data_IF_915176595643
#
_entry.id   IF_915176595643
#
_cell.length_a   1.000
_cell.length_b   1.000
_cell.length_c   1.000
_cell.angle_alpha   90.00
_cell.angle_beta   90.00
_cell.angle_gamma   90.00
#
_symmetry.space_group_name_H-M   'P 1'
#
loop_
_entity.id
_entity.type
_entity.pdbx_description
1 polymer ?
#
# COMPACT_ATOMS: atom_id res chain seq x y z
N UNK A 1 25.83 -38.77 3.35
CA UNK A 1 25.73 -37.48 3.12
C UNK A 1 24.18 -36.84 3.17
N UNK A 2 23.98 -36.20 4.43
CA UNK A 2 22.35 -36.10 4.80
C UNK A 2 22.06 -34.33 4.12
N UNK A 3 21.26 -35.10 3.03
CA UNK A 3 20.88 -33.81 2.27
C UNK A 3 19.64 -33.54 2.94
N UNK A 4 19.45 -32.38 4.03
CA UNK A 4 18.93 -31.60 4.87
C UNK A 4 18.06 -30.99 3.87
N UNK A 5 16.68 -31.06 3.46
CA UNK A 5 15.64 -30.59 2.75
C UNK A 5 15.30 -29.39 3.73
N UNK A 6 15.97 -28.40 2.95
CA UNK A 6 15.29 -26.97 3.82
C UNK A 6 13.88 -26.90 3.47
N UNK A 7 13.53 -27.26 4.68
CA UNK A 7 12.02 -27.13 5.34
C UNK A 7 11.80 -26.15 4.39
N UNK A 8 10.64 -25.93 3.46
CA UNK A 8 10.24 -25.34 2.84
C UNK A 8 9.37 -23.96 3.72
N UNK A 9 9.73 -22.71 3.72
CA UNK A 9 9.12 -21.45 5.10
C UNK A 9 7.34 -21.56 4.90
N UNK A 10 7.15 -22.45 5.70
CA UNK A 10 5.57 -22.85 5.89
C UNK A 10 4.32 -21.70 5.83
N UNK A 11 5.06 -20.87 6.07
CA UNK A 11 4.50 -19.02 6.28
C UNK A 11 4.50 -18.31 4.62
N UNK A 12 3.49 -17.73 4.80
CA UNK A 12 3.56 -16.62 3.83
C UNK A 12 4.05 -15.27 4.37
N UNK A 13 4.41 -14.74 2.97
CA UNK A 13 4.69 -13.19 3.54
C UNK A 13 3.79 -12.11 2.50
N UNK A 14 3.17 -11.41 3.56
CA UNK A 14 2.40 -10.13 2.92
C UNK A 14 3.60 -9.25 3.35
N UNK A 15 3.59 -8.20 1.83
CA UNK A 15 4.20 -7.08 2.19
C UNK A 15 3.72 -6.01 1.00
N UNK A 16 4.21 -4.81 1.38
CA UNK A 16 3.84 -3.31 0.55
C UNK A 16 4.96 -2.89 1.14
N UNK A 17 5.50 -1.90 0.11
CA UNK A 17 6.51 -1.03 0.34
C UNK A 17 5.85 1.00 -0.57
N UNK A 18 6.50 1.48 0.29
CA UNK A 18 6.63 3.44 -0.15
C UNK A 18 7.58 3.47 -0.56
N UNK A 19 7.66 3.95 -2.11
CA UNK A 19 8.50 4.90 -2.52
C UNK A 19 8.75 6.06 -2.97
N UNK A 20 10.22 6.31 -3.80
CA UNK A 20 10.10 7.73 -4.29
C UNK A 20 10.76 8.27 -5.59
N UNK A 21 10.63 8.65 -6.20
CA UNK A 21 11.04 8.78 -7.57
C UNK A 21 12.46 9.07 -7.49
N UNK A 22 13.48 8.88 -7.88
CA UNK A 22 14.92 9.11 -7.83
C UNK A 22 15.28 9.92 -9.30
N UNK A 23 15.74 10.88 -8.90
CA UNK A 23 15.64 12.35 -9.61
C UNK A 23 16.67 11.43 -11.22
N UNK A 24 16.22 11.12 -12.26
CA UNK A 24 16.65 10.64 -13.71
C UNK A 24 17.48 12.24 -14.51
N UNK A 25 18.56 11.46 -14.38
CA UNK A 25 19.46 12.82 -15.08
C UNK A 25 18.89 12.52 -16.76
N UNK A 26 18.89 11.54 -17.63
CA UNK A 26 18.92 11.38 -18.89
C UNK A 26 17.80 10.28 -19.28
N UNK A 27 17.24 9.39 -18.40
CA UNK A 27 16.98 7.63 -19.39
C UNK A 27 15.47 7.59 -18.63
N UNK A 28 14.97 7.26 -19.93
CA UNK A 28 13.29 6.88 -19.43
C UNK A 28 13.06 5.82 -18.76
N UNK A 29 13.56 4.88 -17.94
CA UNK A 29 13.58 4.12 -16.68
C UNK A 29 13.51 4.05 -15.79
N UNK A 30 13.39 5.58 -15.26
CA UNK A 30 12.89 6.08 -13.94
C UNK A 30 13.20 5.19 -12.74
N UNK A 31 14.23 5.56 -12.29
CA UNK A 31 14.58 4.78 -11.54
C UNK A 31 13.41 5.27 -9.88
N UNK A 32 13.45 4.20 -8.94
CA UNK A 32 12.97 4.30 -7.58
C UNK A 32 13.73 4.55 -6.44
N UNK A 33 13.23 4.73 -5.29
CA UNK A 33 14.17 4.90 -4.21
C UNK A 33 12.93 4.05 -3.04
N UNK A 34 13.34 2.93 -2.25
CA UNK A 34 12.67 2.11 -1.25
C UNK A 34 12.67 3.16 -0.30
N UNK A 35 11.52 3.34 0.40
CA UNK A 35 11.32 4.46 1.68
C UNK A 35 11.00 3.69 2.84
N UNK A 36 10.23 2.55 2.55
CA UNK A 36 9.59 1.89 3.66
C UNK A 36 9.50 0.58 3.14
N UNK A 37 9.62 -0.19 4.17
CA UNK A 37 9.21 -1.77 4.05
C UNK A 37 8.31 -2.37 4.94
N UNK A 38 7.25 -2.77 4.90
CA UNK A 38 6.28 -3.40 5.91
C UNK A 38 5.73 -4.72 5.07
N UNK A 39 5.69 -5.53 6.33
CA UNK A 39 5.60 -7.03 5.65
C UNK A 39 4.81 -7.57 7.17
N UNK A 40 4.15 -8.70 6.90
CA UNK A 40 3.80 -10.12 8.06
C UNK A 40 4.01 -11.24 7.47
N UNK A 41 4.26 -11.94 8.47
CA UNK A 41 4.20 -13.19 8.28
C UNK A 41 2.43 -13.62 8.77
N UNK A 42 2.12 -14.81 7.55
CA UNK A 42 0.49 -15.49 7.74
C UNK A 42 0.71 -16.92 8.08
N UNK A 43 0.09 -17.22 8.54
CA UNK A 43 -0.13 -18.48 8.61
C UNK A 43 -1.17 -18.81 7.44
N UNK A 44 -1.34 -20.10 6.73
CA UNK A 44 -2.04 -20.03 4.99
C UNK A 44 -3.25 -20.55 5.68
N UNK A 45 -2.91 -21.27 6.76
CA UNK A 45 -4.50 -22.53 7.09
C UNK A 45 -5.22 -21.42 7.93
N UNK A 46 -4.91 -20.41 8.62
CA UNK A 46 -5.38 -19.81 9.76
C UNK A 46 -6.03 -18.13 9.73
N UNK A 47 -4.82 -17.48 8.29
CA UNK A 47 -4.38 -16.68 8.01
C UNK A 47 -4.58 -15.23 8.94
N UNK A 48 -3.89 -15.91 10.15
CA UNK A 48 -3.09 -15.15 10.89
C UNK A 48 -2.25 -14.71 10.87
N UNK A 49 -2.09 -13.22 11.60
CA UNK A 49 -0.77 -12.74 11.82
C UNK A 49 0.16 -13.41 12.58
N UNK A 50 1.42 -14.10 11.99
CA UNK A 50 2.35 -14.73 13.27
C UNK A 50 3.76 -13.78 13.68
N UNK A 51 3.86 -12.93 12.78
CA UNK A 51 4.76 -11.52 12.97
C UNK A 51 5.11 -10.74 12.20
N UNK A 52 5.41 -9.31 12.28
CA UNK A 52 5.64 -8.46 11.34
C UNK A 52 7.23 -7.94 11.38
N UNK A 53 7.50 -7.17 10.52
CA UNK A 53 8.40 -6.35 10.09
C UNK A 53 7.97 -5.12 9.45
N UNK A 54 8.89 -4.23 10.34
CA UNK A 54 8.82 -2.56 8.93
C UNK A 54 9.33 -1.95 9.42
N UNK A 55 10.16 -1.07 8.36
CA UNK A 55 11.54 -0.41 8.52
C UNK A 55 11.43 1.17 7.61
N UNK A 56 12.24 2.11 7.88
CA UNK A 56 11.88 3.17 7.34
C UNK A 56 13.27 3.16 6.73
N UNK A 57 13.46 3.21 5.30
CA UNK A 57 15.39 3.34 4.48
C UNK A 57 15.03 4.45 3.68
N UNK A 58 16.83 4.64 4.42
CA UNK A 58 17.05 6.02 4.07
C UNK A 58 16.97 6.07 2.61
N UNK A 59 17.23 7.09 1.55
CA UNK A 59 17.01 7.63 0.66
C UNK A 59 18.46 7.73 0.24
N UNK A 60 19.02 7.73 -0.95
CA UNK A 60 20.09 8.28 -1.75
C UNK A 60 20.08 8.90 -1.76
N UNK A 61 19.42 10.19 -1.75
CA UNK A 61 19.18 11.91 -1.83
C UNK A 61 17.51 12.09 -0.83
N UNK A 62 18.09 12.37 0.04
CA UNK A 62 17.52 13.25 0.92
C UNK A 62 15.65 14.01 0.78
N UNK A 63 16.50 14.99 -0.59
CA UNK A 63 14.90 15.39 -1.31
C UNK A 63 13.85 14.57 -1.36
N UNK A 64 13.91 13.55 -2.09
CA UNK A 64 12.91 12.36 -1.74
C UNK A 64 11.97 12.56 -1.13
N UNK A 65 12.12 12.23 0.03
CA UNK A 65 10.72 12.14 1.48
C UNK A 65 10.10 13.71 1.02
N UNK A 66 11.04 14.84 1.12
CA UNK A 66 10.00 16.22 1.40
C UNK A 66 8.84 16.03 -0.07
N UNK A 67 9.33 15.51 -1.11
CA UNK A 67 8.49 15.67 -2.30
C UNK A 67 6.99 14.21 -2.03
N UNK A 68 7.10 13.51 -1.11
CA UNK A 68 6.27 12.39 -1.43
C UNK A 68 5.48 12.42 -0.12
N UNK A 69 6.21 13.18 0.90
CA UNK A 69 5.92 13.27 2.54
C UNK A 69 5.21 14.69 2.51
N UNK A 70 5.76 15.28 1.83
CA UNK A 70 4.92 17.23 1.77
C UNK A 70 4.92 17.51 3.19
N UNK A 71 6.01 17.46 3.57
CA UNK A 71 6.29 18.80 5.00
C UNK A 71 6.01 18.51 6.17
N UNK A 72 5.70 17.03 6.63
CA UNK A 72 6.28 16.75 7.86
C UNK A 72 7.44 16.50 8.48
N UNK A 73 8.14 17.56 9.39
CA UNK A 73 9.29 17.89 9.74
C UNK A 73 10.04 16.35 10.19
N UNK A 74 8.73 15.98 10.97
CA UNK A 74 9.54 14.60 11.80
C UNK A 74 9.30 13.74 10.90
N UNK A 75 8.32 13.30 10.03
CA UNK A 75 9.15 12.38 9.11
C UNK A 75 10.16 12.19 8.91
N UNK A 76 10.25 13.58 8.00
CA UNK A 76 11.88 14.20 7.11
C UNK A 76 13.24 13.71 8.14
N UNK A 77 13.04 13.72 9.69
CA UNK A 77 13.97 13.26 10.50
C UNK A 77 14.29 12.40 10.99
N UNK A 78 12.86 11.27 10.51
CA UNK A 78 12.90 9.62 10.84
C UNK A 78 13.49 8.96 9.65
N UNK A 79 13.43 9.70 8.17
CA UNK A 79 14.45 9.16 7.31
C UNK A 79 15.46 9.28 7.36
N UNK A 80 15.70 10.64 7.60
CA UNK A 80 17.25 11.33 7.73
C UNK A 80 17.90 10.09 8.61
N UNK A 81 17.36 10.12 9.87
CA UNK A 81 18.17 8.83 11.03
C UNK A 81 17.87 7.16 10.44
N UNK A 82 17.13 6.96 9.17
CA UNK A 82 16.52 5.29 9.01
C UNK A 82 18.08 4.48 8.20
N UNK A 83 18.08 3.27 8.78
CA UNK A 83 19.00 2.81 8.08
C UNK A 83 19.17 2.66 6.67
N UNK A 84 20.70 3.15 5.79
CA UNK A 84 20.30 2.71 4.64
C UNK A 84 19.92 1.32 4.13
N UNK A 85 19.87 1.16 2.83
CA UNK A 85 19.15 -0.46 2.61
C UNK A 85 19.96 -1.26 2.57
N UNK A 86 21.39 -0.86 2.68
CA UNK A 86 22.30 -2.54 2.91
C UNK A 86 22.64 -2.89 4.37
N UNK A 87 21.63 -1.83 5.04
CA UNK A 87 22.07 -2.73 6.44
C UNK A 87 20.48 -3.49 6.72
N UNK A 88 19.59 -3.25 5.88
CA UNK A 88 18.40 -3.73 6.11
C UNK A 88 18.26 -5.11 5.30
N UNK A 89 18.76 -5.01 4.51
CA UNK A 89 19.15 -6.37 3.04
C UNK A 89 18.86 -7.42 3.68
N UNK A 90 19.57 -7.93 4.56
CA UNK A 90 19.73 -9.44 5.20
C UNK A 90 18.69 -9.89 5.98
N UNK A 91 18.16 -8.80 6.50
CA UNK A 91 16.59 -9.22 7.10
C UNK A 91 15.55 -9.34 6.19
N UNK A 92 15.06 -8.23 5.27
CA UNK A 92 14.44 -8.83 4.46
C UNK A 92 14.43 -9.55 3.21
N UNK A 93 15.73 -10.27 3.07
CA UNK A 93 16.12 -11.46 2.49
C UNK A 93 15.79 -12.42 3.34
N UNK A 94 16.11 -12.26 4.56
CA UNK A 94 15.69 -13.67 5.28
C UNK A 94 13.90 -13.57 5.60
N UNK A 95 13.66 -12.95 5.37
CA UNK A 95 12.02 -12.71 5.69
C UNK A 95 11.37 -13.24 4.34
N UNK A 96 11.95 -12.93 2.58
CA UNK A 96 11.41 -12.84 2.09
C UNK A 96 11.16 -14.16 0.87
N UNK A 97 12.87 -14.47 1.17
CA UNK A 97 13.40 -15.49 0.26
C UNK A 97 12.65 -17.07 0.67
N UNK A 98 12.09 -18.03 -0.77
CA UNK A 98 11.59 -18.89 -0.57
C UNK A 98 10.19 -19.18 0.19
N UNK A 99 9.83 -18.08 0.49
CA UNK A 99 8.12 -17.97 0.95
C UNK A 99 7.14 -17.58 -0.83
N UNK A 100 6.11 -17.88 -0.05
CA UNK A 100 4.90 -17.35 -1.03
C UNK A 100 4.79 -15.87 -0.77
N UNK A 101 5.13 -15.29 -2.11
CA UNK A 101 4.67 -13.57 -1.72
C UNK A 101 3.34 -13.17 -1.81
N UNK A 102 2.76 -12.18 -1.07
CA UNK A 102 1.46 -11.75 -1.40
C UNK A 102 1.37 -10.36 -1.26
N UNK A 103 0.14 -9.63 -2.00
CA UNK A 103 0.47 -8.18 -1.68
C UNK A 103 -0.95 -7.79 -3.05
N UNK A 104 -1.30 -6.04 -2.72
CA UNK A 104 -2.15 -5.93 -3.78
C UNK A 104 -1.12 -5.16 -4.96
N UNK A 105 -1.85 -5.44 -6.09
CA UNK A 105 -1.09 -4.99 -7.20
C UNK A 105 0.70 -5.70 -6.89
N UNK A 106 0.76 -6.40 -6.40
CA UNK A 106 2.43 -6.63 -5.86
C UNK A 106 3.58 -7.34 -6.73
N UNK A 107 2.77 -8.08 -8.15
CA UNK A 107 3.16 -8.65 -9.40
C UNK A 107 4.11 -7.16 -10.00
N UNK A 108 3.43 -6.13 -9.86
CA UNK A 108 3.61 -5.18 -10.98
C UNK A 108 3.95 -3.48 -10.35
N UNK A 109 3.91 -3.95 -9.12
CA UNK A 109 4.70 -3.21 -8.36
C UNK A 109 6.23 -3.49 -7.16
N UNK A 110 5.91 -3.67 -6.20
CA UNK A 110 6.59 -4.25 -4.75
C UNK A 110 7.66 -5.26 -5.38
N UNK A 111 6.92 -6.20 -5.78
CA UNK A 111 8.04 -6.91 -6.40
C UNK A 111 9.08 -6.48 -7.34
N UNK A 112 9.15 -5.97 -7.79
CA UNK A 112 9.70 -5.34 -8.78
C UNK A 112 10.45 -4.18 -7.96
N UNK A 113 10.02 -3.50 -7.32
CA UNK A 113 11.11 -2.63 -6.27
C UNK A 113 12.08 -3.34 -5.13
N UNK A 114 11.41 -4.37 -4.70
CA UNK A 114 12.72 -5.01 -3.85
C UNK A 114 13.68 -5.65 -4.51
N UNK A 115 13.33 -5.87 -5.90
CA UNK A 115 14.43 -6.26 -6.80
C UNK A 115 15.45 -4.81 -7.26
N UNK A 116 14.81 -4.19 -7.52
CA UNK A 116 15.80 -3.00 -8.10
C UNK A 116 16.56 -2.39 -6.77
N UNK A 117 15.77 -2.65 -5.42
CA UNK A 117 16.59 -2.31 -4.11
C UNK A 117 17.82 -3.25 -4.01
N UNK A 118 17.57 -4.24 -4.21
CA UNK A 118 18.95 -4.95 -3.83
C UNK A 118 20.00 -5.46 -5.12
N UNK A 119 19.40 -5.01 -6.31
CA UNK A 119 19.94 -4.99 -7.27
C UNK A 119 20.80 -3.60 -7.30
N UNK A 120 20.24 -2.15 -6.83
CA UNK A 120 21.11 -1.01 -6.80
C UNK A 120 22.33 -1.11 -5.43
N UNK A 121 22.01 -2.18 -4.20
CA UNK A 121 22.89 -2.32 -3.67
C UNK A 121 23.58 -3.72 -3.83
N UNK A 122 23.88 -4.15 -5.11
CA UNK A 122 25.02 -4.93 -5.67
C UNK A 122 24.72 -6.46 -5.30
N UNK A 123 23.43 -6.62 -4.33
CA UNK A 123 22.89 -8.05 -3.60
C UNK A 123 22.21 -8.85 -4.61
N UNK A 124 21.99 -9.95 -4.66
CA UNK A 124 20.88 -10.99 -5.18
C UNK A 124 19.86 -10.83 -4.55
N UNK A 125 18.73 -10.38 -5.50
CA UNK A 125 17.27 -10.45 -4.79
C UNK A 125 16.69 -12.01 -4.01
N UNK A 126 15.89 -11.69 -2.84
CA UNK A 126 14.82 -12.82 -2.52
C UNK A 126 13.91 -13.45 -4.08
N UNK A 127 14.04 -14.92 -4.01
CA UNK A 127 13.29 -15.49 -5.25
C UNK A 127 11.96 -15.97 -4.18
N UNK A 128 10.26 -15.53 -4.50
CA UNK A 128 9.53 -16.36 -4.03
C UNK A 128 9.03 -18.28 -4.69
N UNK A 129 8.41 -19.20 -3.95
CA UNK A 129 7.89 -20.21 -4.30
C UNK A 129 6.38 -19.94 -5.17
N UNK A 130 6.19 -18.77 -4.65
CA UNK A 130 5.17 -18.22 -5.86
C UNK A 130 4.33 -17.24 -5.25
N UNK A 131 3.57 -16.29 -6.40
CA UNK A 131 3.37 -14.83 -5.96
C UNK A 131 1.79 -14.75 -6.41
N UNK A 132 0.98 -14.19 -4.93
CA UNK A 132 -0.66 -14.41 -4.85
C UNK A 132 -0.61 -12.38 -5.27
N UNK A 133 -1.18 -12.45 -6.17
CA UNK A 133 -1.74 -10.23 -6.46
C UNK A 133 -2.78 -10.40 -6.01
N UNK A 134 -3.59 -9.75 -4.74
CA UNK A 134 -4.88 -9.98 -4.35
C UNK A 134 -5.62 -8.86 -5.22
N UNK A 135 -5.35 -8.12 -6.09
CA UNK A 135 -5.92 -7.12 -7.27
C UNK A 135 -6.37 -8.00 -8.68
N UNK A 136 -5.37 -8.98 -8.57
CA UNK A 136 -5.59 -10.38 -9.76
C UNK A 136 -6.47 -11.30 -9.84
N UNK A 137 -6.74 -11.56 -8.41
CA UNK A 137 -7.45 -12.70 -7.80
C UNK A 137 -8.93 -11.84 -7.59
N UNK A 138 -9.26 -10.91 -6.82
CA UNK A 138 -9.64 -9.90 -6.75
C UNK A 138 -11.02 -9.30 -8.09
N UNK A 139 -9.99 -8.87 -9.00
CA UNK A 139 -10.66 -8.52 -10.03
C UNK A 139 -11.02 -9.37 -10.96
N UNK A 140 -10.68 -11.40 -11.17
CA UNK A 140 -11.57 -12.40 -11.50
C UNK A 140 -12.43 -12.76 -10.40
N UNK A 141 -12.08 -12.94 -9.34
CA UNK A 141 -13.58 -13.16 -8.49
C UNK A 141 -14.33 -12.38 -7.89
N UNK A 142 -14.18 -11.54 -7.57
CA UNK A 142 -14.88 -9.91 -6.61
C UNK A 142 -15.54 -9.41 -7.32
N UNK A 143 -14.70 -9.25 -8.64
CA UNK A 143 -15.09 -7.67 -9.64
C UNK A 143 -15.30 -6.69 -8.85
N UNK A 144 -16.10 -5.72 -9.93
CA UNK A 144 -16.10 -4.14 -9.23
C UNK A 144 -16.83 -3.83 -8.44
N UNK A 145 -17.83 -5.02 -7.71
CA UNK A 145 -18.61 -5.21 -6.78
C UNK A 145 -18.08 -3.49 -5.77
N UNK A 146 -16.86 -3.80 -5.35
CA UNK A 146 -16.96 -2.48 -4.22
C UNK A 146 -15.87 -1.39 -5.33
N UNK A 147 -16.13 -0.91 -6.38
CA UNK A 147 -16.01 0.16 -7.40
C UNK A 147 -14.59 -0.27 -8.32
N UNK A 148 -13.67 0.14 -7.90
CA UNK A 148 -12.44 0.50 -8.70
C UNK A 148 -11.11 -0.87 -7.91
N UNK A 149 -11.67 -1.10 -7.29
CA UNK A 149 -10.59 -2.40 -6.30
C UNK A 149 -9.12 -1.90 -6.08
N UNK A 150 -9.28 -0.59 -5.89
CA UNK A 150 -7.88 -0.30 -4.97
C UNK A 150 -8.16 -0.36 -3.54
N UNK A 151 -7.46 -0.56 -2.74
CA UNK A 151 -7.68 -0.64 -1.22
C UNK A 151 -8.23 0.32 -0.43
N UNK A 152 -7.87 1.07 -0.84
CA UNK A 152 -8.68 2.21 0.26
C UNK A 152 -10.18 1.93 -0.49
N UNK A 153 -10.63 1.90 -1.60
CA UNK A 153 -12.23 1.78 -1.76
C UNK A 153 -12.38 0.42 -1.18
N UNK A 154 -11.80 -0.88 -1.45
CA UNK A 154 -12.32 -1.73 -0.89
C UNK A 154 -12.42 -1.86 0.78
N UNK A 155 -11.78 -1.17 1.17
CA UNK A 155 -11.75 -1.28 2.71
C UNK A 155 -12.79 -0.36 3.16
N UNK A 156 -13.15 0.40 2.77
CA UNK A 156 -14.43 1.35 2.92
C UNK A 156 -15.59 0.57 2.55
N UNK A 157 -15.61 -0.43 1.39
CA UNK A 157 -16.82 -1.01 1.00
C UNK A 157 -16.63 -2.41 2.28
N UNK A 158 -16.19 -2.86 3.17
CA UNK A 158 -16.49 -3.24 3.83
C UNK A 158 -16.40 -3.01 5.59
N UNK A 159 -16.11 -1.40 5.79
CA UNK A 159 -15.69 -0.75 6.60
C UNK A 159 -14.91 -1.26 7.59
N UNK A 160 -13.80 -1.52 7.21
CA UNK A 160 -12.49 -1.93 7.47
C UNK A 160 -11.74 -0.56 8.17
N UNK A 161 -11.29 0.63 7.28
CA UNK A 161 -10.37 1.88 7.71
C UNK A 161 -10.40 2.54 6.72
N UNK A 162 -9.69 3.33 7.39
CA UNK A 162 -8.95 4.32 5.98
C UNK A 162 -7.43 4.07 6.04
N UNK A 163 -6.88 3.50 4.71
CA UNK A 163 -6.23 3.74 4.33
C UNK A 163 -4.98 4.45 4.88
N UNK A 164 -3.77 4.68 5.52
CA UNK A 164 -2.72 5.37 6.02
C UNK A 164 -1.62 5.52 5.25
N UNK A 165 -1.59 5.00 4.39
CA UNK A 165 -0.28 4.75 3.20
C UNK A 165 1.24 4.87 4.28
N UNK A 166 0.65 3.73 4.61
CA UNK A 166 2.23 2.97 5.85
C UNK A 166 1.97 1.36 5.55
N UNK A 167 3.30 1.18 5.14
CA UNK A 167 3.38 0.18 4.52
C UNK A 167 2.85 -1.43 4.97
N UNK A 168 3.53 -1.58 7.08
CA UNK A 168 2.51 -2.21 7.55
C UNK A 168 1.28 -2.21 7.96
N UNK A 169 0.45 -1.41 7.92
CA UNK A 169 -1.00 -0.87 8.16
C UNK A 169 -1.48 -1.31 6.55
N UNK A 170 -1.07 -0.65 5.66
CA UNK A 170 -1.52 -1.23 4.41
C UNK A 170 -1.49 -2.69 4.22
N UNK A 171 -0.25 -3.54 4.15
CA UNK A 171 -0.29 -4.93 4.73
C UNK A 171 -1.36 -5.36 5.22
N UNK A 172 -1.69 -5.24 6.74
CA UNK A 172 -2.71 -5.83 7.65
C UNK A 172 -4.03 -5.49 6.44
N UNK A 173 -4.31 -4.20 6.20
CA UNK A 173 -5.10 -4.13 5.44
C UNK A 173 -6.16 -5.03 4.03
N UNK A 174 -4.31 -4.96 3.62
CA UNK A 174 -4.99 -5.61 2.52
C UNK A 174 -4.79 -7.47 2.91
N UNK A 175 -4.43 -7.90 3.58
CA UNK A 175 -4.89 -9.59 4.24
C UNK A 175 -6.59 -9.32 4.82
N UNK A 176 -7.06 -8.40 5.62
CA UNK A 176 -8.02 -8.07 6.12
C UNK A 176 -8.91 -7.85 4.99
N UNK A 177 -8.86 -7.46 3.82
CA UNK A 177 -9.81 -7.05 2.68
C UNK A 177 -10.14 -8.76 2.07
N UNK A 178 -8.51 -9.54 1.89
CA UNK A 178 -8.73 -10.71 1.39
C UNK A 178 -9.87 -11.33 1.88
N UNK A 179 -9.29 -11.43 3.23
CA UNK A 179 -10.22 -12.19 4.46
C UNK A 179 -11.88 -11.87 4.08
N UNK A 180 -12.70 -10.87 4.09
CA UNK A 180 -14.10 -9.84 3.71
C UNK A 180 -14.28 -10.72 2.30
N UNK A 181 -13.43 -10.21 1.10
CA UNK A 181 -13.69 -10.69 -0.56
C UNK A 181 -13.97 -12.18 -0.55
N UNK A 182 -12.89 -13.23 0.28
CA UNK A 182 -13.12 -14.35 0.35
C UNK A 182 -14.50 -15.17 0.94
N UNK A 183 -14.97 -14.49 2.11
CA UNK A 183 -16.00 -15.02 2.62
C UNK A 183 -17.38 -14.61 2.25
N UNK A 184 -17.23 -13.38 1.69
CA UNK A 184 -18.32 -12.92 0.54
C UNK A 184 -18.85 -14.01 -0.67
N UNK A 185 -17.45 -14.07 -1.66
CA UNK A 185 -17.26 -14.72 -2.36
C UNK A 185 -18.03 -16.38 -2.25
N UNK A 186 -17.33 -16.74 -1.19
CA UNK A 186 -17.92 -18.39 -0.30
C UNK A 186 -19.36 -18.51 -0.23
N UNK A 187 -20.01 -17.18 0.59
CA UNK A 187 -21.24 -17.61 0.98
C UNK A 187 -22.20 -17.50 -0.53
N UNK A 188 -21.88 -16.60 -1.47
CA UNK A 188 -22.83 -15.97 -2.77
C UNK A 188 -22.88 -17.28 -3.31
N UNK A 189 -21.60 -18.13 -3.44
CA UNK A 189 -21.76 -18.94 -3.97
C UNK A 189 -22.01 -20.71 -3.65
N UNK A 190 -22.85 -20.11 -2.51
CA UNK A 190 -23.71 -21.01 -2.15
C UNK A 190 -25.51 -20.22 -1.46
N UNK A 191 -25.60 -19.50 -2.48
CA UNK A 191 -26.89 -18.95 -2.90
C UNK A 191 -27.73 -19.07 -4.06
N UNK A 192 -29.02 -19.28 -4.76
CA UNK A 192 -29.46 -19.33 -5.36
C UNK A 192 -29.12 -18.02 -6.38
N UNK A 193 -29.05 -17.77 -7.55
CA UNK A 193 -29.23 -16.97 -8.74
C UNK A 193 -29.91 -16.12 -8.71
N UNK A 194 -29.95 -14.69 -8.21
CA UNK A 194 -30.60 -13.44 -8.15
C UNK A 194 -30.86 -13.21 -6.57
N UNK A 195 -30.71 -14.32 -5.85
CA UNK A 195 -30.77 -13.56 -4.45
C UNK A 195 -30.43 -12.27 -3.65
N UNK A 196 -29.45 -12.14 -3.78
CA UNK A 196 -28.18 -11.41 -3.90
C UNK A 196 -28.22 -9.93 -5.01
N UNK A 197 -28.70 -9.03 -4.97
CA UNK A 197 -27.95 -8.07 -5.78
C UNK A 197 -26.97 -8.15 -6.87
N UNK A 198 -27.02 -8.90 -8.04
CA UNK A 198 -25.91 -8.45 -9.33
C UNK A 198 -24.94 -7.19 -8.51
N UNK A 199 -23.28 -7.82 -8.82
CA UNK A 199 -22.57 -6.87 -8.98
C UNK A 199 -22.76 -6.48 -10.03
N UNK A 200 -23.58 -5.04 -10.26
CA UNK A 200 -23.85 -4.20 -11.34
C UNK A 200 -22.33 -4.33 -11.95
N UNK A 201 -22.07 -4.83 -13.31
CA UNK A 201 -20.85 -4.69 -14.16
C UNK A 201 -21.05 -3.55 -14.59
N UNK A 202 -20.38 -2.74 -13.80
CA UNK A 202 -20.39 -1.27 -13.70
C UNK A 202 -19.37 -0.69 -14.46
N UNK A 203 -19.49 -0.79 -15.20
CA UNK A 203 -19.37 0.26 -16.54
C UNK A 203 -20.24 1.85 -16.07
N UNK A 204 -19.10 2.45 -14.95
CA UNK A 204 -19.56 3.55 -14.73
C UNK A 204 -18.93 4.42 -16.11
N UNK A 205 -19.71 4.50 -17.38
CA UNK A 205 -19.62 5.37 -17.84
C UNK A 205 -19.67 6.91 -17.33
N UNK A 206 -18.91 7.36 -17.15
CA UNK A 206 -19.10 8.83 -16.80
C UNK A 206 -19.88 9.41 -17.85
N UNK A 207 -21.23 9.35 -17.91
CA UNK A 207 -21.77 10.58 -18.46
C UNK A 207 -21.31 11.80 -18.17
N UNK A 208 -20.24 12.42 -18.92
CA UNK A 208 -20.29 13.46 -18.49
C UNK A 208 -21.35 14.53 -18.72
N UNK A 209 -21.83 15.29 -17.21
CA UNK A 209 -22.96 16.11 -17.51
C UNK A 209 -21.99 17.28 -17.80
N UNK A 210 -21.78 17.37 -18.89
CA UNK A 210 -21.18 18.81 -19.63
C UNK A 210 -22.52 19.68 -18.90
N UNK A 211 -22.49 20.36 -18.07
CA UNK A 211 -23.16 21.05 -17.04
C UNK A 211 -23.00 22.43 -17.09
N UNK A 212 -22.30 23.21 -18.26
CA UNK A 212 -22.34 24.42 -18.20
C UNK A 212 -23.09 25.12 -19.69
N UNK A 213 -24.13 25.35 -19.49
CA UNK A 213 -24.90 25.95 -20.65
C UNK A 213 -24.61 27.12 -20.29
N UNK A 214 -23.82 27.87 -20.86
CA UNK A 214 -23.85 29.58 -20.62
C UNK A 214 -24.83 29.84 -21.38
N UNK A 215 -25.46 30.24 -21.13
CA UNK A 215 -26.52 31.67 -21.45
C UNK A 215 -25.87 32.16 -22.23
N UNK A 216 -26.09 32.35 -23.69
CA UNK A 216 -25.40 33.05 -24.47
C UNK A 216 -26.85 34.02 -24.92
N UNK A 217 -26.67 34.88 -24.78
CA UNK A 217 -27.35 36.69 -25.15
C UNK A 217 -27.60 36.61 -27.09
N UNK A 218 -28.46 37.20 -27.79
CA UNK A 218 -28.26 36.74 -28.97
C UNK A 218 -27.07 37.60 -29.66
N UNK A 219 -26.45 38.23 -29.32
CA UNK A 219 -24.81 38.95 -29.72
C UNK A 219 -23.81 38.18 -29.18
N UNK A 220 -24.02 36.91 -28.65
CA UNK A 220 -22.66 35.77 -28.69
C UNK A 220 -21.70 36.53 -28.07
N UNK A 221 -21.61 37.09 -26.99
CA UNK A 221 -20.59 37.20 -25.85
C UNK A 221 -20.82 36.75 -24.42
N UNK A 222 -19.67 36.08 -23.92
CA UNK A 222 -19.62 35.64 -22.37
C UNK A 222 -19.35 36.51 -21.27
N UNK A 223 -20.53 37.19 -20.84
CA UNK A 223 -20.76 38.02 -19.22
C UNK A 223 -19.78 37.14 -18.01
N UNK A 224 -18.93 37.29 -18.02
CA UNK A 224 -18.03 37.11 -16.12
C UNK A 224 -18.85 37.87 -14.94
N UNK A 225 -19.43 37.16 -14.15
CA UNK A 225 -19.48 38.57 -12.92
C UNK A 225 -18.15 38.78 -12.09
N UNK A 226 -18.51 40.40 -11.41
CA UNK A 226 -17.25 40.58 -10.72
C UNK A 226 -17.46 40.53 -9.60
N UNK A 227 -16.21 40.56 -8.68
CA UNK A 227 -15.83 40.70 -7.45
C UNK A 227 -16.99 41.43 -6.25
N UNK A 228 -16.46 41.12 -4.71
CA UNK A 228 -16.95 41.67 -4.01
C UNK A 228 -15.73 41.06 -2.94
N UNK A 229 -15.44 42.30 -2.19
CA UNK A 229 -14.39 42.13 -0.88
C UNK A 229 -15.04 42.63 0.30
N UNK A 230 -14.30 41.93 1.32
CA UNK A 230 -14.40 42.16 2.80
C UNK A 230 -13.60 41.42 3.76
N UNK A 231 -12.27 42.20 3.97
CA UNK A 231 -12.35 42.60 5.65
C UNK A 231 -11.41 41.30 6.36
N UNK A 232 -10.41 41.41 6.99
CA UNK A 232 -10.00 40.86 7.61
C UNK A 232 -10.57 40.66 9.39
N UNK A 233 -9.88 39.39 10.12
CA UNK A 233 -9.95 39.65 11.44
C UNK A 233 -8.86 38.61 11.89
N UNK A 234 -8.43 38.50 13.44
CA UNK A 234 -6.85 37.91 13.70
C UNK A 234 -8.05 36.88 14.87
N UNK A 235 -7.42 35.71 14.76
CA UNK A 235 -7.12 35.32 16.55
C UNK A 235 -6.46 33.97 16.53
N UNK A 236 -5.84 33.92 17.55
CA UNK A 236 -4.95 33.06 17.27
C UNK A 236 -5.19 31.85 18.57
N UNK A 237 -4.19 30.40 18.60
CA UNK A 237 -4.80 29.32 19.66
C UNK A 237 -3.34 28.55 19.27
N UNK A 238 -2.14 28.83 19.94
CA UNK A 238 -1.14 28.04 20.17
C UNK A 238 -1.50 27.20 20.82
N UNK A 239 -1.45 25.35 20.61
CA UNK A 239 -1.45 24.17 21.31
C UNK A 239 -0.44 23.66 20.81
N UNK A 240 0.79 23.88 21.96
CA UNK A 240 1.60 23.03 22.11
C UNK A 240 1.43 21.24 22.75
N UNK A 241 1.73 20.56 21.51
CA UNK A 241 1.59 19.09 21.55
C UNK A 241 3.11 18.67 21.81
N UNK A 242 3.33 17.95 23.39
CA UNK A 242 4.70 17.48 23.49
C UNK A 242 5.15 16.19 22.63
N UNK A 243 6.14 15.63 22.54
CA UNK A 243 6.42 14.78 21.81
C UNK A 243 6.99 13.53 22.53
N UNK A 244 6.33 12.19 21.64
CA UNK A 244 6.66 10.89 22.15
C UNK A 244 7.80 10.60 22.34
N UNK A 245 8.45 9.86 23.10
CA UNK A 245 9.72 9.19 22.81
C UNK A 245 9.42 7.72 22.49
N UNK A 246 10.14 7.54 20.89
CA UNK A 246 10.42 6.76 20.54
C UNK A 246 11.48 5.35 21.04
N UNK A 247 11.05 4.44 21.18
CA UNK A 247 11.37 3.20 22.02
C UNK A 247 11.97 2.37 20.59
N UNK A 248 13.23 1.60 20.61
CA UNK A 248 13.83 0.80 19.73
C UNK A 248 12.88 -0.15 19.02
N UNK A 249 13.56 -0.87 17.53
CA UNK A 249 12.45 -1.95 17.20
C UNK A 249 12.66 -3.27 17.88
N UNK A 250 11.84 -3.77 18.20
CA UNK A 250 11.55 -5.60 18.17
C UNK A 250 10.84 -6.62 17.55
N UNK A 251 11.45 -7.56 16.74
CA UNK A 251 10.90 -8.44 16.07
C UNK A 251 9.99 -8.92 17.12
N UNK A 252 9.12 -8.83 17.11
CA UNK A 252 7.84 -9.31 18.29
C UNK A 252 7.40 -10.93 17.13
N UNK A 253 8.65 -11.74 17.64
CA UNK A 253 8.18 -13.18 17.58
C UNK A 253 6.80 -13.77 18.68
N UNK A 254 5.60 -13.08 18.23
CA UNK A 254 4.47 -13.97 19.32
C UNK A 254 4.79 -15.79 19.05
N UNK A 255 5.48 -16.56 20.52
CA UNK A 255 5.33 -17.82 20.48
C UNK A 255 3.70 -17.62 20.77
N UNK A 256 3.02 -18.63 19.61
CA UNK A 256 1.71 -18.88 20.12
C UNK A 256 2.05 -20.04 20.95
N UNK A 257 1.84 -20.03 22.22
CA UNK A 257 1.76 -21.49 23.18
C UNK A 257 -0.02 -22.60 22.80
N UNK A 258 0.06 -23.34 21.79
CA UNK A 258 -0.72 -24.19 22.07
C UNK A 258 -1.37 -24.87 23.35
N UNK A 259 -2.59 -24.51 23.67
CA UNK A 259 -3.65 -25.36 24.49
C UNK A 259 -4.64 -26.88 23.48
#
# INVERSE_FOLDING_TARGET
LSMATEAAKEEMVFFDVETAAAPSPSDSSGQWWLLEFGAILVCPRRLVELASYSTLIRPGDPSAVSRRFSGDPSLSAAFRAAPPFADVADDIFALLDGRVWAGHNIRRFDCHRVREAFAAAGRAAPEPVAVVDSLSVLARGFGRRAGDLKMATLAAYFGIGKQTHRSLDDVRMNLEVLKHCAAVLMLESNLPAGVLPGADDGAVTRRRVNGRSCKRDSTGKVVTPAKGAATATSTGGRRVRRPMTTTPFSMILRHSRAI
#
